data_IF_726804898207
#
_entry.id   IF_726804898207
#
_cell.length_a   1.000
_cell.length_b   1.000
_cell.length_c   1.000
_cell.angle_alpha   90.00
_cell.angle_beta   90.00
_cell.angle_gamma   90.00
#
_symmetry.space_group_name_H-M   'P 1'
#
loop_
_entity.id
_entity.type
_entity.pdbx_description
1 polymer ?
#
# COMPACT_ATOMS: atom_id res chain seq x y z
N UNK A 1 -33.13 -38.77 -37.84
CA UNK A 1 -31.46 -37.69 -37.42
C UNK A 1 -31.96 -37.40 -36.35
N UNK A 2 -30.58 -38.04 -35.62
CA UNK A 2 -30.59 -37.66 -33.79
C UNK A 2 -30.13 -35.88 -34.21
N UNK A 3 -31.08 -35.02 -32.97
CA UNK A 3 -30.97 -33.97 -33.05
C UNK A 3 -29.93 -33.48 -32.01
N UNK A 4 -28.60 -33.29 -32.42
CA UNK A 4 -27.51 -32.76 -31.46
C UNK A 4 -27.82 -31.87 -30.89
N UNK A 5 -28.27 -31.27 -30.10
CA UNK A 5 -28.14 -30.03 -29.02
C UNK A 5 -26.63 -29.61 -28.92
N UNK A 6 -26.64 -29.10 -29.46
CA UNK A 6 -25.05 -28.29 -29.71
C UNK A 6 -25.11 -27.27 -28.35
N UNK A 7 -24.20 -27.83 -27.27
CA UNK A 7 -24.36 -27.04 -25.93
C UNK A 7 -23.95 -25.54 -26.15
N UNK A 8 -24.56 -24.84 -25.46
CA UNK A 8 -24.35 -23.33 -25.51
C UNK A 8 -23.38 -22.89 -25.90
N UNK A 9 -22.15 -21.79 -26.49
CA UNK A 9 -20.98 -21.56 -26.75
C UNK A 9 -20.73 -21.01 -25.43
N UNK A 10 -19.49 -21.61 -24.84
CA UNK A 10 -18.73 -21.33 -23.00
C UNK A 10 -19.02 -19.74 -23.15
N UNK A 11 -20.10 -19.26 -22.24
CA UNK A 11 -20.39 -17.83 -21.81
C UNK A 11 -18.96 -17.08 -21.12
N UNK A 12 -18.66 -16.14 -22.31
CA UNK A 12 -17.49 -15.86 -22.68
C UNK A 12 -17.74 -14.21 -21.66
N UNK A 13 -18.92 -13.96 -21.73
CA UNK A 13 -19.04 -12.45 -20.90
C UNK A 13 -19.18 -12.95 -19.25
N UNK A 14 -18.42 -12.39 -18.48
CA UNK A 14 -19.09 -12.03 -16.46
C UNK A 14 -18.93 -10.73 -16.42
N UNK A 15 -20.19 -10.89 -16.48
CA UNK A 15 -20.34 -9.23 -15.59
C UNK A 15 -20.67 -8.54 -17.48
N UNK A 16 -19.59 -7.22 -16.66
CA UNK A 16 -19.37 -6.29 -18.02
C UNK A 16 -18.06 -6.63 -18.27
N UNK A 17 -17.57 -7.86 -18.30
CA UNK A 17 -16.35 -8.18 -19.19
C UNK A 17 -16.47 -8.93 -20.05
N UNK A 18 -16.09 -8.69 -21.30
CA UNK A 18 -16.14 -10.03 -22.18
C UNK A 18 -14.49 -10.56 -22.38
N UNK A 19 -14.50 -11.88 -22.84
CA UNK A 19 -12.91 -12.30 -22.79
C UNK A 19 -13.11 -12.63 -24.21
N UNK A 20 -12.58 -11.54 -25.21
CA UNK A 20 -11.85 -11.49 -26.45
C UNK A 20 -10.72 -11.33 -26.61
N UNK A 21 -9.54 -11.05 -25.37
CA UNK A 21 -8.34 -10.40 -25.47
C UNK A 21 -8.24 -8.93 -25.47
N UNK A 22 -9.33 -8.18 -25.46
CA UNK A 22 -9.01 -6.74 -25.65
C UNK A 22 -9.68 -6.22 -24.28
N UNK A 23 -8.35 -5.30 -24.35
CA UNK A 23 -8.08 -4.97 -22.73
C UNK A 23 -9.85 -3.41 -22.55
N UNK A 24 -10.53 -3.35 -23.44
CA UNK A 24 -11.29 -2.09 -23.85
C UNK A 24 -12.49 -2.11 -22.90
N UNK A 25 -12.49 -3.91 -22.24
CA UNK A 25 -13.97 -3.39 -20.87
C UNK A 25 -13.11 -3.02 -19.46
N UNK A 26 -12.18 -3.14 -19.59
CA UNK A 26 -11.11 -3.41 -18.00
C UNK A 26 -10.64 -1.66 -17.89
N UNK A 27 -10.65 -1.49 -17.07
CA UNK A 27 -10.40 -0.27 -16.50
C UNK A 27 -8.86 0.21 -15.84
N UNK A 28 -8.29 1.56 -15.15
CA UNK A 28 -7.19 2.01 -14.76
C UNK A 28 -7.38 0.77 -13.23
N UNK A 29 -8.88 0.90 -12.54
CA UNK A 29 -8.89 0.34 -11.28
C UNK A 29 -9.33 -0.59 -11.27
N UNK A 30 -8.76 -1.79 -12.55
CA UNK A 30 -9.23 -3.10 -12.56
C UNK A 30 -7.32 -3.57 -12.45
N UNK A 31 -6.62 -2.95 -13.10
CA UNK A 31 -5.28 -3.02 -12.99
C UNK A 31 -4.39 -3.63 -11.48
N UNK A 32 -4.14 -4.73 -11.42
CA UNK A 32 -3.35 -5.21 -9.99
C UNK A 32 -2.28 -4.73 -9.30
N UNK A 33 -0.96 -4.18 -10.53
CA UNK A 33 0.33 -4.06 -9.92
C UNK A 33 0.46 -2.35 -9.94
N UNK A 34 -0.97 -1.75 -9.69
CA UNK A 34 -0.59 -0.57 -9.07
C UNK A 34 0.04 -0.37 -7.62
N UNK A 35 0.19 -1.08 -7.06
CA UNK A 35 1.06 -1.09 -5.28
C UNK A 35 2.81 -0.64 -5.92
N UNK A 36 3.53 -0.02 -5.02
CA UNK A 36 5.13 0.02 -5.20
C UNK A 36 5.64 -0.99 -5.60
N UNK A 37 6.43 -1.73 -6.12
CA UNK A 37 7.33 -2.56 -6.36
C UNK A 37 6.52 -4.10 -6.57
N UNK A 38 5.79 -4.12 -7.41
CA UNK A 38 4.68 -4.96 -7.92
C UNK A 38 4.79 -4.97 -9.30
N UNK A 39 4.85 -3.81 -9.89
CA UNK A 39 4.43 -3.75 -11.43
C UNK A 39 6.08 -4.86 -12.49
N UNK A 40 5.99 -5.31 -13.45
CA UNK A 40 7.14 -5.75 -14.18
C UNK A 40 6.75 -4.81 -15.38
N UNK A 41 8.15 -3.81 -15.60
CA UNK A 41 8.39 -3.43 -16.76
C UNK A 41 7.40 -3.71 -18.36
N UNK A 42 6.88 -2.94 -18.69
CA UNK A 42 5.81 -3.32 -19.94
C UNK A 42 4.56 -4.32 -20.07
N UNK A 43 4.76 -5.01 -18.73
CA UNK A 43 3.77 -6.15 -18.26
C UNK A 43 2.36 -5.44 -17.88
N UNK A 44 1.51 -5.72 -17.73
CA UNK A 44 -0.20 -5.35 -17.48
C UNK A 44 -0.69 -6.58 -16.78
N UNK A 45 -0.73 -6.51 -15.41
CA UNK A 45 -1.49 -7.63 -14.91
C UNK A 45 -2.94 -6.49 -14.44
N UNK A 46 -4.70 -7.51 -14.70
CA UNK A 46 -5.75 -7.32 -14.27
C UNK A 46 -6.32 -8.40 -13.33
N UNK A 47 -7.41 -7.60 -12.53
CA UNK A 47 -8.13 -8.89 -12.03
C UNK A 47 -9.66 -8.05 -11.39
N UNK A 48 -10.45 -8.77 -11.68
CA UNK A 48 -11.93 -8.35 -10.95
C UNK A 48 -13.04 -9.19 -10.76
N UNK A 49 -13.84 -9.60 -10.03
CA UNK A 49 -15.00 -10.14 -9.66
C UNK A 49 -16.47 -9.82 -10.57
N UNK A 50 -16.76 -10.32 -11.14
CA UNK A 50 -17.78 -10.26 -12.40
C UNK A 50 -18.59 -11.24 -12.86
N UNK A 51 -19.91 -11.50 -13.10
CA UNK A 51 -20.75 -12.66 -13.37
C UNK A 51 -20.24 -13.80 -12.51
N UNK A 52 -20.02 -13.69 -11.19
CA UNK A 52 -19.78 -14.74 -9.91
C UNK A 52 -18.76 -15.47 -10.32
N UNK A 53 -17.75 -15.03 -11.26
CA UNK A 53 -16.51 -15.64 -11.52
C UNK A 53 -15.23 -14.23 -10.98
N UNK A 54 -13.79 -15.16 -10.72
CA UNK A 54 -12.67 -14.06 -10.47
C UNK A 54 -12.34 -14.57 -12.13
N UNK A 55 -12.13 -12.74 -12.72
CA UNK A 55 -11.79 -13.23 -14.25
C UNK A 55 -10.30 -11.81 -14.08
N UNK A 56 -9.87 -12.55 -14.65
CA UNK A 56 -8.41 -11.94 -14.92
C UNK A 56 -8.13 -11.64 -16.32
N UNK A 57 -6.97 -11.01 -16.80
CA UNK A 57 -5.93 -10.47 -17.77
C UNK A 57 -4.57 -10.36 -17.14
N UNK A 58 -3.85 -10.61 -18.51
CA UNK A 58 -2.29 -10.22 -18.67
C UNK A 58 -2.56 -9.98 -19.88
N UNK A 59 -1.58 -8.55 -19.83
CA UNK A 59 -0.55 -8.12 -21.23
C UNK A 59 0.70 -8.33 -20.95
N UNK A 60 1.36 -9.06 -21.89
CA UNK A 60 2.94 -8.71 -22.43
C UNK A 60 2.90 -7.77 -23.04
N UNK A 61 4.69 -7.69 -23.14
CA UNK A 61 5.03 -6.53 -23.89
C UNK A 61 5.14 -7.45 -25.74
N UNK A 62 5.28 -6.51 -26.61
CA UNK A 62 5.04 -6.12 -27.73
C UNK A 62 6.29 -7.63 -28.53
N UNK A 63 5.88 -8.31 -29.02
CA UNK A 63 6.81 -9.65 -29.29
C UNK A 63 6.88 -11.05 -28.18
N UNK A 64 5.96 -10.63 -27.02
CA UNK A 64 6.53 -11.95 -26.15
C UNK A 64 4.81 -12.52 -26.28
N UNK A 65 5.06 -14.09 -26.66
CA UNK A 65 3.81 -14.20 -26.62
C UNK A 65 3.02 -15.38 -25.17
N UNK A 66 1.84 -15.07 -24.75
CA UNK A 66 1.57 -16.03 -23.58
C UNK A 66 1.15 -17.27 -24.11
N UNK A 67 1.72 -18.74 -23.68
CA UNK A 67 1.43 -19.99 -23.97
C UNK A 67 1.43 -20.68 -22.69
N UNK A 68 1.71 -22.18 -23.17
CA UNK A 68 1.55 -23.00 -22.27
C UNK A 68 2.84 -22.54 -21.12
N UNK A 69 2.26 -23.05 -19.67
CA UNK A 69 3.64 -23.03 -18.57
C UNK A 69 3.06 -21.37 -18.46
N UNK A 70 2.18 -20.55 -18.82
CA UNK A 70 1.53 -19.26 -17.65
C UNK A 70 0.41 -19.99 -16.75
N UNK A 71 0.45 -19.68 -15.49
CA UNK A 71 0.13 -19.98 -14.51
C UNK A 71 -0.41 -18.66 -14.05
N UNK A 72 -1.55 -18.75 -13.41
CA UNK A 72 -1.96 -17.94 -11.81
C UNK A 72 -2.38 -18.50 -10.97
N UNK A 73 -1.50 -18.54 -9.77
CA UNK A 73 -2.10 -19.12 -8.70
C UNK A 73 -2.94 -18.92 -7.87
N UNK A 74 -3.74 -19.09 -7.03
CA UNK A 74 -4.91 -18.32 -5.98
C UNK A 74 -4.88 -18.90 -4.57
N UNK A 75 -4.25 -17.99 -3.76
CA UNK A 75 -4.51 -18.09 -2.12
C UNK A 75 -6.15 -17.39 -2.07
N UNK A 76 -7.01 -18.66 -1.77
CA UNK A 76 -8.60 -17.92 -1.90
C UNK A 76 -8.91 -17.96 0.19
N UNK A 77 -8.56 -17.96 0.98
CA UNK A 77 -8.13 -18.11 2.12
C UNK A 77 -7.53 -16.83 2.56
N UNK A 78 -6.67 -16.15 2.08
CA UNK A 78 -5.66 -15.75 1.90
C UNK A 78 -4.72 -15.45 3.48
N UNK A 79 -4.63 -17.28 3.91
CA UNK A 79 -3.47 -17.06 4.56
C UNK A 79 -2.34 -17.79 4.31
N UNK A 80 -0.92 -17.28 3.80
CA UNK A 80 -0.08 -17.83 3.61
C UNK A 80 0.90 -19.01 4.22
N UNK A 81 0.35 -19.44 5.58
CA UNK A 81 0.54 -20.59 6.12
C UNK A 81 -0.04 -21.41 5.58
N UNK A 82 -1.49 -21.33 5.43
CA UNK A 82 -2.30 -22.44 4.77
C UNK A 82 -1.70 -22.98 3.10
N UNK A 83 -2.24 -24.06 2.73
CA UNK A 83 -2.23 -24.19 1.22
C UNK A 83 -1.02 -24.96 0.83
N UNK A 84 -0.56 -24.96 -0.70
CA UNK A 84 0.83 -24.79 -1.22
C UNK A 84 1.51 -23.68 -1.39
N UNK A 85 3.05 -23.85 -0.82
CA UNK A 85 4.25 -23.06 -1.01
C UNK A 85 4.76 -23.24 -2.58
N UNK A 86 4.60 -21.35 -3.18
CA UNK A 86 5.22 -21.86 -4.55
C UNK A 86 6.78 -21.69 -4.66
N UNK A 87 7.57 -22.20 -5.42
CA UNK A 87 8.78 -22.07 -5.65
C UNK A 87 9.39 -22.45 -4.13
N UNK A 88 9.06 -23.39 -2.92
CA UNK A 88 9.95 -24.04 -2.20
C UNK A 88 11.47 -23.99 -2.22
N UNK A 89 12.51 -23.35 -2.48
CA UNK A 89 13.72 -23.83 -2.54
C UNK A 89 14.31 -25.02 -1.54
N UNK A 90 14.64 -26.07 -2.23
CA UNK A 90 15.33 -26.99 -1.99
C UNK A 90 16.29 -26.71 -0.34
N UNK A 91 15.24 -26.72 0.63
CA UNK A 91 15.83 -26.99 2.21
C UNK A 91 15.75 -25.55 2.92
N UNK A 92 15.00 -24.95 2.24
CA UNK A 92 13.75 -23.73 2.61
C UNK A 92 12.23 -24.35 3.80
N UNK A 93 12.16 -23.79 4.86
CA UNK A 93 11.21 -24.16 5.74
C UNK A 93 10.35 -23.22 5.43
N UNK A 94 10.14 -22.88 4.60
CA UNK A 94 8.87 -21.98 3.69
C UNK A 94 8.92 -21.65 2.30
N UNK A 95 8.12 -21.62 1.58
CA UNK A 95 8.10 -21.03 0.47
C UNK A 95 7.26 -20.39 0.49
N UNK A 96 6.10 -19.82 -0.93
CA UNK A 96 5.37 -18.13 -1.25
C UNK A 96 4.01 -18.32 -1.08
N UNK A 97 2.85 -17.81 -0.91
CA UNK A 97 1.81 -17.48 -1.02
C UNK A 97 0.71 -18.24 -0.61
N UNK A 98 1.16 -19.75 -0.16
CA UNK A 98 0.29 -20.58 0.60
C UNK A 98 -1.22 -20.71 -0.10
N UNK A 99 -0.84 -21.15 -1.56
CA UNK A 99 -2.11 -21.49 -2.74
C UNK A 99 -2.92 -22.45 -2.58
N UNK A 100 -4.17 -22.28 -2.40
CA UNK A 100 -5.36 -23.51 -2.79
C UNK A 100 -5.26 -23.95 -4.52
N UNK A 101 -5.00 -23.36 -5.11
CA UNK A 101 -5.59 -23.27 -6.77
C UNK A 101 -4.54 -22.75 -7.45
N UNK A 102 -4.85 -23.25 -8.69
CA UNK A 102 -3.49 -22.68 -9.96
C UNK A 102 -4.57 -22.99 -10.89
N UNK A 103 -4.61 -21.79 -11.78
CA UNK A 103 -5.27 -21.89 -13.18
C UNK A 103 -3.70 -22.18 -14.08
N UNK A 104 -3.38 -23.60 -14.98
CA UNK A 104 -2.31 -23.10 -16.07
C UNK A 104 -3.21 -22.98 -17.22
N UNK A 105 -2.23 -22.92 -18.28
CA UNK A 105 -2.25 -23.37 -19.51
C UNK A 105 -1.93 -24.23 -20.14
N UNK A 106 -2.46 -25.42 -20.80
CA UNK A 106 -1.88 -26.81 -20.58
C UNK A 106 -1.24 -26.88 -22.01
N UNK A 107 -0.47 -28.08 -22.44
CA UNK A 107 0.20 -28.40 -24.19
C UNK A 107 -1.04 -28.30 -25.44
N UNK A 108 -2.48 -28.42 -24.62
CA UNK A 108 -3.49 -28.12 -25.57
C UNK A 108 -3.83 -26.71 -25.99
N UNK A 109 -3.34 -26.09 -25.39
CA UNK A 109 -3.51 -24.32 -25.61
C UNK A 109 -4.69 -24.04 -24.49
N UNK A 110 -4.96 -24.09 -23.64
CA UNK A 110 -6.41 -24.20 -22.92
C UNK A 110 -5.70 -24.09 -21.41
N UNK A 111 -6.96 -23.33 -21.08
CA UNK A 111 -6.52 -22.92 -19.73
C UNK A 111 -7.43 -23.67 -18.59
N UNK A 112 -7.10 -24.63 -17.62
CA UNK A 112 -7.40 -25.45 -16.71
C UNK A 112 -7.38 -25.32 -15.40
N UNK A 113 -8.26 -25.34 -14.57
CA UNK A 113 -8.11 -25.42 -13.07
C UNK A 113 -7.31 -26.56 -12.21
N UNK A 114 -6.52 -26.53 -11.64
CA UNK A 114 -5.70 -27.36 -10.71
C UNK A 114 -6.15 -27.09 -9.08
N UNK A 115 -6.12 -27.96 -8.38
CA UNK A 115 -5.56 -27.95 -6.70
C UNK A 115 -4.36 -27.68 -7.21
N UNK A 116 -3.64 -26.96 -5.88
CA UNK A 116 -1.93 -26.73 -5.36
C UNK A 116 -1.68 -28.05 -4.49
N UNK A 117 -1.19 -28.51 -4.90
CA UNK A 117 -0.77 -29.76 -4.15
C UNK A 117 0.72 -29.91 -4.08
N UNK A 118 1.29 -29.14 -4.30
CA UNK A 118 2.77 -29.49 -4.88
C UNK A 118 3.29 -30.91 -5.32
N UNK A 119 3.19 -31.48 -5.62
CA UNK A 119 3.13 -32.90 -6.52
C UNK A 119 3.09 -32.72 -7.92
N UNK A 120 4.24 -33.44 -8.51
CA UNK A 120 3.95 -33.69 -10.20
C UNK A 120 3.46 -33.65 -11.03
N UNK A 121 2.03 -34.58 -10.50
CA UNK A 121 1.14 -34.70 -10.79
C UNK A 121 0.07 -33.72 -10.27
N UNK A 122 -0.57 -32.96 -11.44
CA UNK A 122 -1.51 -31.25 -11.36
C UNK A 122 -2.58 -32.09 -11.19
N UNK A 123 -4.04 -32.46 -10.09
CA UNK A 123 -4.78 -32.57 -9.90
C UNK A 123 -5.84 -31.65 -10.33
N UNK A 124 -6.78 -32.16 -11.65
CA UNK A 124 -7.44 -30.84 -12.13
C UNK A 124 -8.90 -30.96 -11.48
N UNK A 125 -9.15 -29.85 -11.00
CA UNK A 125 -10.59 -29.41 -10.45
C UNK A 125 -11.75 -30.12 -11.22
N UNK A 126 -11.71 -29.99 -12.71
CA UNK A 126 -12.59 -30.32 -13.65
C UNK A 126 -11.53 -30.31 -15.01
N UNK A 127 -12.45 -31.51 -15.36
CA UNK A 127 -11.64 -31.58 -17.11
C UNK A 127 -12.29 -30.69 -17.76
N UNK A 128 -13.11 -29.75 -17.67
CA UNK A 128 -13.56 -28.87 -18.67
C UNK A 128 -12.87 -27.50 -18.58
N UNK A 129 -12.39 -27.16 -19.74
CA UNK A 129 -11.30 -26.10 -19.58
C UNK A 129 -11.95 -24.80 -19.47
N UNK A 130 -11.63 -23.87 -18.44
CA UNK A 130 -12.60 -22.44 -18.03
C UNK A 130 -12.06 -21.33 -19.50
N UNK A 131 -13.74 -20.64 -19.49
CA UNK A 131 -13.64 -19.81 -20.14
C UNK A 131 -12.29 -19.20 -20.08
N UNK A 132 -11.69 -18.74 -21.27
CA UNK A 132 -10.56 -17.44 -21.65
C UNK A 132 -10.42 -17.29 -23.62
N UNK A 133 -9.77 -16.44 -23.35
CA UNK A 133 -9.66 -15.59 -24.42
C UNK A 133 -7.81 -15.38 -24.90
N UNK A 134 -7.49 -15.35 -26.34
CA UNK A 134 -6.50 -14.84 -26.48
C UNK A 134 -6.32 -13.45 -27.48
N UNK A 135 -6.07 -12.00 -27.44
CA UNK A 135 -5.76 -11.73 -28.66
C UNK A 135 -5.25 -12.16 -29.70
N UNK A 136 -5.01 -11.74 -31.37
CA UNK A 136 -4.78 -12.20 -32.45
C UNK A 136 -3.12 -12.29 -32.24
N UNK A 137 -2.26 -11.65 -31.90
CA UNK A 137 -1.16 -11.63 -31.73
C UNK A 137 -0.43 -12.83 -29.98
N UNK A 138 -1.47 -13.39 -29.09
CA UNK A 138 -1.13 -14.09 -28.28
C UNK A 138 -0.54 -12.97 -26.76
N UNK A 139 -0.49 -11.23 -27.30
CA UNK A 139 0.35 -11.12 -26.17
C UNK A 139 -0.96 -10.54 -24.79
N UNK A 140 -2.11 -11.06 -25.11
CA UNK A 140 -2.92 -10.36 -23.95
C UNK A 140 -3.76 -12.02 -23.80
N UNK A 141 -4.18 -12.18 -22.71
CA UNK A 141 -4.89 -13.36 -22.28
C UNK A 141 -5.50 -13.15 -21.00
N UNK A 142 -7.14 -13.76 -21.13
CA UNK A 142 -8.01 -13.33 -20.13
C UNK A 142 -8.64 -14.44 -19.75
N UNK A 143 -9.14 -15.30 -18.73
CA UNK A 143 -9.45 -16.32 -18.16
C UNK A 143 -10.43 -15.78 -17.17
N UNK A 144 -11.69 -16.57 -17.00
CA UNK A 144 -12.33 -16.87 -15.77
C UNK A 144 -12.53 -17.73 -15.07
N UNK A 145 -12.39 -17.45 -13.96
CA UNK A 145 -12.83 -19.06 -12.87
C UNK A 145 -14.15 -18.34 -11.99
N UNK A 146 -15.28 -19.16 -11.76
CA UNK A 146 -16.27 -19.41 -11.45
C UNK A 146 -16.11 -19.59 -9.70
N UNK A 147 -16.74 -19.26 -8.98
CA UNK A 147 -16.80 -19.48 -7.02
C UNK A 147 -17.06 -20.77 -7.17
N UNK A 148 -17.72 -21.80 -8.07
CA UNK A 148 -18.46 -22.68 -7.48
C UNK A 148 -17.13 -23.72 -7.89
N UNK A 149 -16.56 -23.24 -8.47
CA UNK A 149 -14.97 -24.47 -8.75
C UNK A 149 -14.07 -24.19 -7.57
N UNK A 150 -14.17 -23.33 -6.84
CA UNK A 150 -13.57 -23.01 -5.57
C UNK A 150 -13.79 -23.92 -4.05
N UNK A 151 -14.82 -24.30 -4.74
CA UNK A 151 -15.20 -24.90 -3.18
C UNK A 151 -15.68 -23.96 -1.67
N UNK A 152 -15.33 -22.94 -2.23
CA UNK A 152 -16.07 -21.75 -1.16
C UNK A 152 -16.15 -20.35 -1.74
N UNK A 153 -16.75 -19.62 -1.33
CA UNK A 153 -17.18 -18.39 -2.00
C UNK A 153 -16.44 -16.97 -1.59
N UNK A 154 -15.13 -17.03 -1.94
CA UNK A 154 -14.13 -16.68 -1.20
C UNK A 154 -14.31 -14.64 -0.90
N UNK A 155 -14.39 -14.14 -0.62
CA UNK A 155 -15.17 -11.98 -0.28
C UNK A 155 -13.33 -11.74 -0.88
N UNK A 156 -12.34 -12.42 -0.88
CA UNK A 156 -11.20 -11.65 -1.78
C UNK A 156 -10.59 -13.29 -1.91
N UNK A 157 -9.02 -12.53 -3.12
CA UNK A 157 -8.06 -14.01 -3.39
C UNK A 157 -7.11 -13.02 -3.54
N UNK A 158 -5.74 -13.52 -3.06
CA UNK A 158 -4.84 -13.25 -3.18
C UNK A 158 -3.98 -13.84 -4.09
N UNK A 159 -3.78 -13.28 -5.20
CA UNK A 159 -2.98 -13.74 -6.93
C UNK A 159 -1.63 -13.83 -6.97
N UNK A 160 -1.18 -14.98 -7.59
CA UNK A 160 0.48 -14.33 -8.17
C UNK A 160 0.62 -14.86 -9.63
N UNK A 161 0.79 -14.43 -10.64
CA UNK A 161 0.66 -15.20 -12.24
C UNK A 161 2.33 -14.80 -12.47
N UNK A 162 2.47 -15.90 -13.31
CA UNK A 162 3.63 -16.06 -13.80
C UNK A 162 3.52 -16.18 -15.72
N UNK A 163 4.48 -16.04 -16.21
CA UNK A 163 3.96 -15.94 -17.89
C UNK A 163 5.25 -16.83 -18.12
N UNK A 164 4.86 -18.23 -18.74
CA UNK A 164 5.50 -19.13 -19.66
C UNK A 164 6.73 -19.50 -18.23
N UNK A 165 6.51 -19.60 -17.20
CA UNK A 165 7.20 -19.78 -15.88
C UNK A 165 8.61 -19.43 -16.01
N UNK A 166 8.63 -17.88 -16.57
CA UNK A 166 9.95 -17.14 -16.30
C UNK A 166 9.45 -15.73 -16.38
N UNK A 167 8.40 -15.29 -16.69
CA UNK A 167 8.00 -14.29 -15.96
C UNK A 167 7.19 -13.89 -14.74
N UNK A 168 7.53 -13.51 -13.68
CA UNK A 168 6.67 -12.94 -12.35
C UNK A 168 5.76 -12.15 -12.15
N UNK A 169 4.81 -11.94 -11.54
CA UNK A 169 3.95 -10.97 -11.62
C UNK A 169 3.03 -11.05 -10.68
N UNK A 170 3.48 -10.78 -9.39
CA UNK A 170 4.44 -9.18 -8.90
C UNK A 170 5.34 -10.14 -8.99
N UNK A 171 6.45 -8.73 -9.80
CA UNK A 171 8.17 -9.51 -9.98
C UNK A 171 9.06 -10.21 -8.81
N UNK A 172 8.29 -10.37 -7.93
CA UNK A 172 8.90 -10.59 -6.36
C UNK A 172 7.56 -11.07 -5.18
N UNK A 173 7.13 -12.93 -5.59
CA UNK A 173 6.34 -13.43 -4.97
C UNK A 173 7.11 -13.02 -3.25
N UNK A 174 8.07 -13.13 -2.68
CA UNK A 174 8.43 -12.80 -1.57
C UNK A 174 8.12 -11.70 -0.61
N UNK A 175 7.72 -10.52 -1.08
CA UNK A 175 7.59 -9.05 -1.09
C UNK A 175 6.06 -8.88 -1.32
N UNK A 176 5.27 -9.56 -2.40
CA UNK A 176 4.00 -8.90 -2.90
C UNK A 176 2.99 -10.04 -3.39
N UNK A 177 1.93 -10.05 -3.25
CA UNK A 177 0.79 -10.96 -3.97
C UNK A 177 0.07 -9.42 -4.57
N UNK A 178 -0.87 -10.08 -5.43
CA UNK A 178 -2.20 -9.09 -5.95
C UNK A 178 -3.30 -9.72 -4.88
N UNK A 179 -3.85 -8.52 -4.81
CA UNK A 179 -5.56 -9.31 -4.48
C UNK A 179 -6.54 -8.69 -5.36
N UNK A 180 -7.61 -9.82 -5.01
CA UNK A 180 -9.23 -9.34 -5.95
C UNK A 180 -9.80 -9.60 -5.10
N UNK A 181 -10.96 -8.45 -4.99
CA UNK A 181 -11.73 -8.70 -3.93
C UNK A 181 -13.42 -9.11 -4.58
N UNK A 182 -14.27 -9.94 -4.30
CA UNK A 182 -15.44 -10.35 -4.62
C UNK A 182 -16.23 -8.87 -3.71
N UNK A 183 -17.86 -8.55 -4.65
CA UNK A 183 -18.38 -7.60 -4.36
C UNK A 183 -18.52 -6.49 -3.90
N UNK A 184 -16.76 -6.40 -3.58
CA UNK A 184 -16.41 -4.70 -3.20
C UNK A 184 -17.03 -3.42 -2.96
N UNK A 185 -18.01 -3.03 -2.96
CA UNK A 185 -18.69 -2.10 -3.08
C UNK A 185 -17.90 -0.82 -2.41
N UNK A 186 -17.40 0.38 -3.16
CA UNK A 186 -16.55 1.07 -2.46
C UNK A 186 -17.67 2.06 -1.95
N UNK A 187 -17.81 2.43 -0.78
CA UNK A 187 -18.51 3.59 -0.30
C UNK A 187 -18.19 5.04 -1.07
N UNK A 188 -19.60 5.50 -1.46
CA UNK A 188 -19.42 7.44 -1.59
C UNK A 188 -19.13 8.32 -0.83
N UNK A 189 -18.21 9.46 -0.88
CA UNK A 189 -17.77 10.50 0.33
C UNK A 189 -19.29 10.93 0.26
N UNK A 190 -19.42 11.06 1.65
CA UNK A 190 -20.58 11.85 2.07
C UNK A 190 -20.19 12.87 2.29
N UNK A 191 -18.81 13.64 3.27
CA UNK A 191 -18.49 14.87 3.24
C UNK A 191 -17.33 14.96 2.25
N UNK A 192 -16.85 16.41 1.94
CA UNK A 192 -16.18 16.76 0.85
C UNK A 192 -15.48 18.37 1.16
N UNK A 193 -15.73 18.45 2.85
CA UNK A 193 -15.13 19.53 3.32
C UNK A 193 -13.57 18.94 3.46
N UNK A 194 -12.59 20.31 3.77
CA UNK A 194 -11.27 19.81 3.97
C UNK A 194 -11.13 19.59 5.30
N UNK A 195 -10.68 18.32 5.52
CA UNK A 195 -10.83 17.56 6.99
C UNK A 195 -9.31 16.40 6.96
N UNK A 196 -8.95 16.78 8.45
CA UNK A 196 -7.63 15.18 8.60
C UNK A 196 -8.46 14.44 9.66
N UNK A 197 -7.77 13.05 9.59
CA UNK A 197 -8.25 12.25 11.05
C UNK A 197 -6.94 11.94 11.73
N UNK A 198 -6.63 12.70 12.73
CA UNK A 198 -5.56 12.32 13.70
C UNK A 198 -6.13 11.02 14.59
N UNK A 199 -4.66 9.88 14.21
CA UNK A 199 -5.36 8.65 14.23
C UNK A 199 -4.69 8.40 16.05
N UNK A 200 -5.16 8.08 16.92
CA UNK A 200 -4.78 7.61 18.63
C UNK A 200 -4.83 5.97 17.83
N UNK A 201 -3.41 5.91 18.34
CA UNK A 201 -2.96 4.13 18.37
C UNK A 201 -2.97 3.71 20.03
N UNK A 202 -4.02 3.19 20.13
CA UNK A 202 -4.06 2.42 21.75
C UNK A 202 -3.08 1.37 22.52
N UNK A 203 -2.67 0.74 21.06
CA UNK A 203 -1.71 -0.98 20.83
C UNK A 203 -0.06 -0.12 21.12
N UNK A 204 -0.07 1.29 20.03
CA UNK A 204 1.37 1.78 19.88
C UNK A 204 1.33 2.70 21.60
N UNK A 205 0.27 3.35 21.96
CA UNK A 205 0.65 3.87 22.85
C UNK A 205 0.33 3.32 24.19
N UNK A 206 0.56 1.74 24.32
CA UNK A 206 0.74 1.03 25.58
C UNK A 206 2.34 0.23 25.29
N UNK A 207 2.51 0.08 24.24
CA UNK A 207 4.09 -0.26 23.77
C UNK A 207 5.19 1.05 23.80
N UNK A 208 4.74 1.80 23.56
CA UNK A 208 5.49 3.35 23.70
C UNK A 208 6.59 3.46 25.06
N UNK A 209 7.78 4.23 24.92
CA UNK A 209 8.26 4.33 26.01
C UNK A 209 7.92 4.84 27.56
N UNK A 210 7.23 5.76 27.22
CA UNK A 210 6.05 6.67 27.72
C UNK A 210 4.60 6.75 27.61
N UNK A 211 3.84 6.31 28.23
CA UNK A 211 2.10 7.16 27.56
C UNK A 211 1.90 8.64 27.93
N UNK A 212 2.74 9.20 28.81
CA UNK A 212 2.38 10.63 28.73
C UNK A 212 3.37 11.31 27.49
N UNK A 213 4.47 10.70 27.45
CA UNK A 213 5.18 11.09 25.90
C UNK A 213 4.39 10.86 25.27
N UNK A 214 4.21 9.43 24.57
CA UNK A 214 2.66 9.63 23.33
C UNK A 214 1.57 10.33 23.40
N UNK A 215 0.88 10.54 24.81
CA UNK A 215 -0.25 11.96 25.13
C UNK A 215 0.79 13.37 24.62
N UNK A 216 1.85 13.55 24.98
CA UNK A 216 2.15 14.60 24.67
C UNK A 216 2.44 14.92 22.59
N UNK A 217 3.01 13.78 22.29
CA UNK A 217 3.18 13.88 20.80
C UNK A 217 2.12 13.74 19.67
N UNK A 218 0.99 13.10 20.38
CA UNK A 218 -0.50 13.27 20.36
C UNK A 218 -1.01 14.85 20.30
N UNK A 219 -0.94 15.47 21.13
CA UNK A 219 -1.15 16.68 21.32
C UNK A 219 -0.14 17.75 20.49
N UNK A 220 1.08 17.42 20.18
CA UNK A 220 1.38 18.32 19.15
C UNK A 220 0.91 18.56 17.93
N UNK A 221 0.88 17.17 17.60
CA UNK A 221 0.11 17.16 16.61
C UNK A 221 -1.56 17.58 15.86
N UNK A 222 -1.79 17.78 16.88
CA UNK A 222 -3.26 18.96 17.23
C UNK A 222 -2.89 19.84 17.17
N UNK A 223 -1.75 20.68 17.87
CA UNK A 223 -1.50 22.15 17.75
C UNK A 223 -1.15 22.33 16.83
N UNK A 224 -0.46 21.38 16.01
CA UNK A 224 0.62 21.95 14.35
C UNK A 224 -1.04 21.50 13.41
N UNK A 225 -2.24 20.97 13.44
CA UNK A 225 -3.05 21.11 12.53
C UNK A 225 -3.61 22.28 13.13
N UNK A 226 -3.85 22.99 14.14
CA UNK A 226 -4.75 23.81 14.58
C UNK A 226 -3.46 24.90 13.99
N UNK A 227 -2.67 25.06 13.91
CA UNK A 227 -1.65 26.21 13.20
C UNK A 227 -1.88 26.30 11.64
N UNK A 228 -1.90 24.92 11.10
CA UNK A 228 -2.11 24.64 9.56
C UNK A 228 -3.48 24.88 9.45
N UNK A 229 -4.51 25.50 10.46
CA UNK A 229 -5.97 26.12 9.66
C UNK A 229 -6.78 25.14 9.66
N UNK A 230 -6.40 23.72 9.82
CA UNK A 230 -7.14 22.22 9.10
C UNK A 230 -8.43 21.89 10.06
N UNK A 231 -9.41 21.73 10.15
CA UNK A 231 -10.56 20.83 10.64
C UNK A 231 -9.59 19.18 10.87
N UNK A 232 -9.52 18.92 12.14
CA UNK A 232 -9.48 17.85 12.30
C UNK A 232 -10.11 16.56 13.14
N UNK A 233 -10.69 15.75 13.17
CA UNK A 233 -11.49 14.57 14.08
C UNK A 233 -10.25 13.63 14.97
N UNK A 234 -10.58 13.56 15.62
CA UNK A 234 -9.30 12.56 16.73
C UNK A 234 -10.26 10.70 16.62
N UNK A 235 -9.69 9.66 15.29
CA UNK A 235 -9.93 8.48 15.43
C UNK A 235 -8.93 7.62 16.59
N UNK A 236 -9.80 6.19 16.62
CA UNK A 236 -9.44 5.09 17.22
C UNK A 236 -9.34 4.31 16.28
N UNK A 237 -8.27 3.33 16.71
CA UNK A 237 -7.92 1.81 15.30
C UNK A 237 -8.72 1.22 14.62
N UNK A 238 -10.16 1.50 15.99
CA UNK A 238 -11.77 0.88 15.44
C UNK A 238 -11.95 1.07 14.19
N UNK A 239 -12.02 3.37 13.94
CA UNK A 239 -12.53 3.63 13.04
C UNK A 239 -11.64 3.65 11.77
N UNK A 240 -10.31 3.36 11.61
CA UNK A 240 -9.62 2.42 10.67
C UNK A 240 -10.24 1.51 10.06
N UNK A 241 -11.18 0.58 10.99
CA UNK A 241 -12.05 -0.42 9.97
C UNK A 241 -12.71 -0.38 9.42
N UNK A 242 -13.49 0.84 9.48
CA UNK A 242 -14.23 1.33 8.67
C UNK A 242 -14.18 2.76 7.66
N UNK A 243 -14.04 1.74 6.25
CA UNK A 243 -14.05 2.34 5.15
C UNK A 243 -15.36 3.83 4.54
N UNK A 244 -16.37 3.87 5.13
CA UNK A 244 -17.36 4.71 5.23
C UNK A 244 -16.63 6.17 6.29
N UNK A 245 -16.03 5.72 6.67
CA UNK A 245 -15.66 6.80 7.87
C UNK A 245 -14.19 7.52 7.17
N UNK A 246 -13.46 6.50 6.97
CA UNK A 246 -12.45 7.16 6.49
C UNK A 246 -12.48 7.94 4.95
N UNK A 247 -12.88 7.00 4.07
CA UNK A 247 -13.38 8.12 3.07
C UNK A 247 -13.71 9.73 2.83
N UNK A 248 -14.22 10.13 4.15
CA UNK A 248 -14.43 11.28 4.22
C UNK A 248 -13.45 12.35 4.86
N UNK A 249 -11.97 11.97 4.89
CA UNK A 249 -10.56 12.44 5.02
C UNK A 249 -10.46 12.98 4.04
N UNK A 250 -9.05 13.97 4.25
CA UNK A 250 -8.72 13.96 2.78
C UNK A 250 -6.93 13.89 3.10
N UNK A 251 -6.87 13.47 4.48
CA UNK A 251 -5.40 13.14 5.12
C UNK A 251 -5.62 12.69 6.02
N UNK A 252 -4.87 11.70 6.78
CA UNK A 252 -5.08 10.68 7.77
C UNK A 252 -3.50 10.87 8.67
N UNK A 253 -3.15 11.24 10.00
CA UNK A 253 -2.13 11.46 10.35
C UNK A 253 -1.86 10.23 11.39
N UNK A 254 -0.70 9.88 11.17
CA UNK A 254 -0.32 8.90 12.18
C UNK A 254 1.05 9.66 12.94
N UNK A 255 1.11 9.80 14.16
CA UNK A 255 2.05 10.56 14.90
C UNK A 255 2.31 9.25 15.63
N UNK A 256 2.29 8.47 15.53
CA UNK A 256 3.34 6.73 16.32
C UNK A 256 2.19 5.72 15.74
N UNK A 257 2.36 4.94 14.61
CA UNK A 257 1.62 3.68 14.60
C UNK A 257 2.14 2.19 14.53
N UNK A 258 3.21 1.97 15.51
CA UNK A 258 4.01 1.16 14.57
C UNK A 258 3.64 -0.12 15.44
N UNK A 259 2.76 -0.33 16.27
CA UNK A 259 1.94 -1.65 16.67
C UNK A 259 0.29 -1.57 16.13
N UNK A 260 0.00 -2.76 16.44
CA UNK A 260 -1.15 -3.37 15.75
C UNK A 260 -2.02 -4.23 16.31
N UNK A 261 -3.12 -4.32 16.44
CA UNK A 261 -3.91 -5.80 16.50
C UNK A 261 -3.76 -6.57 15.66
N UNK A 262 -3.11 -8.12 15.81
CA UNK A 262 -3.12 -8.96 14.63
C UNK A 262 -4.24 -9.18 14.22
N UNK A 263 -5.34 -9.48 15.02
CA UNK A 263 -6.95 -9.55 14.54
C UNK A 263 -7.51 -8.58 13.37
N UNK A 264 -6.72 -7.36 13.70
CA UNK A 264 -7.73 -5.82 13.50
C UNK A 264 -6.45 -5.74 11.64
N UNK A 265 -4.90 -5.90 11.71
CA UNK A 265 -3.72 -5.86 10.51
C UNK A 265 -4.49 -5.71 8.52
N UNK A 266 -5.28 -6.94 9.05
CA UNK A 266 -6.10 -7.36 7.57
C UNK A 266 -6.82 -6.39 7.39
N UNK A 267 -7.68 -5.95 7.69
CA UNK A 267 -8.81 -5.03 7.83
C UNK A 267 -8.17 -3.20 7.84
N UNK A 268 -7.39 -3.02 8.53
CA UNK A 268 -6.91 -1.83 8.12
C UNK A 268 -5.80 -1.91 7.45
N UNK A 269 -5.34 -2.97 7.04
CA UNK A 269 -4.61 -2.49 5.81
C UNK A 269 -4.98 -2.11 4.67
N UNK A 270 -6.09 -3.12 4.05
CA UNK A 270 -7.21 -3.32 3.27
C UNK A 270 -7.44 -2.01 2.85
N UNK A 271 -8.58 -1.32 4.24
CA UNK A 271 -8.87 0.12 3.86
C UNK A 271 -8.27 0.95 3.91
N UNK A 272 -6.69 1.35 4.29
CA UNK A 272 -5.90 2.10 4.14
C UNK A 272 -5.42 1.96 2.72
N UNK A 273 -5.37 0.86 1.86
CA UNK A 273 -5.05 0.76 0.89
C UNK A 273 -6.55 1.08 -0.10
N UNK A 274 -7.40 1.36 -0.21
CA UNK A 274 -8.55 2.25 -0.74
C UNK A 274 -8.30 3.50 -0.64
N UNK A 275 -8.18 3.92 1.03
CA UNK A 275 -8.19 5.45 1.20
C UNK A 275 -7.12 5.79 0.38
N UNK A 276 -5.69 5.65 0.52
CA UNK A 276 -4.99 5.45 -0.52
C UNK A 276 -5.24 5.88 -2.09
N UNK A 277 -5.53 4.77 -2.67
CA UNK A 277 -5.30 4.66 -3.82
C UNK A 277 -6.80 4.49 -4.94
N UNK A 278 -7.84 4.38 -3.94
CA UNK A 278 -8.81 4.58 -4.52
C UNK A 278 -9.80 6.08 -4.76
N UNK A 279 -9.23 6.60 -3.31
CA UNK A 279 -9.69 7.94 -2.95
C UNK A 279 -8.69 9.38 -3.12
N UNK A 280 -7.86 8.67 -3.02
CA UNK A 280 -6.50 9.67 -2.83
C UNK A 280 -6.10 10.46 -1.89
N UNK A 281 -6.60 9.72 -0.78
CA UNK A 281 -5.77 10.09 0.49
C UNK A 281 -4.69 9.97 0.85
N UNK A 282 -4.32 11.03 1.30
CA UNK A 282 -2.94 11.44 2.01
C UNK A 282 -2.57 11.10 3.58
N UNK A 283 -1.48 10.10 3.40
CA UNK A 283 -0.90 9.60 4.54
C UNK A 283 0.39 10.72 5.04
N UNK A 284 0.29 11.06 6.23
CA UNK A 284 1.13 11.83 7.53
C UNK A 284 1.69 10.41 8.24
N UNK A 285 2.81 10.10 8.28
CA UNK A 285 3.54 8.68 9.19
C UNK A 285 4.58 9.31 9.77
N UNK A 286 4.66 8.89 10.93
CA UNK A 286 6.29 9.18 11.72
C UNK A 286 6.87 7.55 12.36
N UNK A 287 7.88 7.73 12.15
CA UNK A 287 8.79 6.83 13.19
C UNK A 287 8.58 5.21 11.70
N UNK A 288 8.12 3.84 12.43
CA UNK A 288 8.08 2.67 11.83
C UNK A 288 6.30 2.78 11.60
N UNK A 289 5.85 2.41 10.71
CA UNK A 289 4.40 2.04 10.76
C UNK A 289 3.76 0.67 10.26
N UNK A 290 3.09 0.18 11.00
CA UNK A 290 2.41 -1.36 11.12
C UNK A 290 3.12 -2.08 11.25
N UNK A 291 4.43 -2.11 11.84
CA UNK A 291 5.56 -3.44 12.19
C UNK A 291 5.49 -4.14 12.64
N UNK A 292 4.81 -3.97 13.74
CA UNK A 292 4.55 -4.52 14.66
C UNK A 292 3.36 -5.16 15.41
N UNK A 293 3.08 -6.20 15.98
CA UNK A 293 1.68 -7.09 16.34
C UNK A 293 1.75 -6.39 17.74
N UNK A 294 0.72 -6.48 18.40
CA UNK A 294 0.04 -5.55 19.90
C UNK A 294 1.07 -6.23 21.19
N UNK A 295 1.53 -7.12 20.71
CA UNK A 295 2.52 -7.71 21.71
C UNK A 295 4.01 -7.10 21.59
N UNK A 296 4.27 -6.35 20.49
CA UNK A 296 5.43 -5.80 20.20
C UNK A 296 6.20 -6.81 19.45
N UNK A 297 6.05 -8.05 19.12
CA UNK A 297 6.52 -8.87 18.08
C UNK A 297 6.48 -8.51 16.50
N UNK A 298 7.46 -8.50 16.08
CA UNK A 298 7.55 -8.23 14.54
C UNK A 298 6.48 -9.17 13.68
N UNK A 299 6.24 -8.20 12.51
CA UNK A 299 5.27 -8.99 11.82
C UNK A 299 6.14 -9.52 10.29
N UNK A 300 5.25 -10.59 9.67
CA UNK A 300 6.63 -11.77 9.03
C UNK A 300 6.74 -10.82 7.75
N UNK A 301 6.63 -10.06 7.31
CA UNK A 301 6.90 -8.71 6.96
C UNK A 301 6.63 -7.08 7.47
N UNK A 302 7.55 -6.65 8.38
CA UNK A 302 7.45 -5.52 9.05
C UNK A 302 7.15 -4.63 8.02
N UNK A 303 7.77 -4.23 7.27
CA UNK A 303 7.74 -3.34 6.42
C UNK A 303 6.71 -3.18 5.63
N UNK A 304 5.96 -4.26 5.23
CA UNK A 304 5.25 -4.17 4.32
C UNK A 304 4.55 -2.81 3.62
N UNK A 305 3.66 -2.35 4.99
CA UNK A 305 2.77 -1.51 4.92
C UNK A 305 3.34 -0.14 4.76
N UNK A 306 4.79 0.40 4.92
CA UNK A 306 5.65 1.16 4.36
C UNK A 306 6.05 0.77 2.65
N UNK A 307 5.92 0.01 2.58
CA UNK A 307 6.73 -0.34 0.79
C UNK A 307 5.47 0.20 0.17
N UNK A 308 4.26 -0.50 0.59
CA UNK A 308 3.15 -0.80 -0.28
C UNK A 308 2.16 0.64 -0.48
N UNK A 309 1.69 1.75 0.97
CA UNK A 309 1.31 2.23 0.82
C UNK A 309 2.27 4.23 0.87
N UNK A 310 3.63 4.07 1.47
CA UNK A 310 4.30 4.98 1.24
C UNK A 310 5.47 5.01 0.33
N UNK A 311 5.99 3.94 -0.40
CA UNK A 311 6.94 3.86 -0.88
C UNK A 311 8.27 3.52 -0.52
N UNK A 312 8.33 3.14 0.36
CA UNK A 312 9.35 3.10 1.36
C UNK A 312 9.68 2.26 2.33
N UNK A 313 10.99 1.86 2.18
CA UNK A 313 11.82 0.49 2.50
C UNK A 313 12.94 1.21 3.75
N UNK A 314 13.40 0.42 4.81
CA UNK A 314 14.69 0.61 5.76
C UNK A 314 15.88 0.72 4.88
N UNK A 315 16.33 1.40 5.35
CA UNK A 315 18.27 1.38 5.04
C UNK A 315 18.87 1.60 5.79
N UNK A 316 18.94 2.01 7.34
CA UNK A 316 19.80 2.28 8.53
C UNK A 316 19.31 2.82 9.41
N UNK A 317 19.61 2.20 10.82
CA UNK A 317 19.41 2.94 12.18
C UNK A 317 20.41 2.99 12.59
N UNK A 318 20.59 3.58 13.87
CA UNK A 318 21.19 4.32 14.76
C UNK A 318 20.91 5.02 15.70
N UNK A 319 21.88 5.43 17.00
CA UNK A 319 21.38 6.33 17.65
C UNK A 319 22.60 7.73 17.95
N UNK A 320 23.21 8.61 17.60
CA UNK A 320 23.56 9.58 17.63
C UNK A 320 23.33 10.93 17.36
N UNK A 321 24.16 12.00 17.73
CA UNK A 321 23.69 13.31 17.43
C UNK A 321 23.35 13.87 16.05
N UNK A 322 21.91 13.80 15.60
CA UNK A 322 21.04 14.83 14.51
C UNK A 322 21.27 15.79 14.14
N UNK A 323 21.67 16.66 12.80
CA UNK A 323 21.46 17.96 12.54
C UNK A 323 20.91 17.94 11.28
N UNK A 324 19.27 18.18 11.52
CA UNK A 324 18.11 18.16 10.55
C UNK A 324 18.01 20.05 9.40
N UNK A 325 18.36 19.14 8.25
CA UNK A 325 18.81 20.68 7.71
C UNK A 325 17.96 20.54 6.35
N UNK A 326 17.43 21.47 5.65
CA UNK A 326 16.33 21.86 4.97
C UNK A 326 16.71 21.61 3.16
N UNK A 327 16.34 20.71 2.65
CA UNK A 327 16.52 20.51 1.41
C UNK A 327 17.12 21.19 0.34
N UNK A 328 17.72 21.10 -0.78
CA UNK A 328 18.53 22.04 -1.56
C UNK A 328 17.21 22.35 -2.69
N UNK A 329 15.88 21.15 -3.06
CA UNK A 329 15.13 21.34 -3.41
C UNK A 329 13.92 22.31 -2.94
N UNK A 330 13.36 23.58 -3.72
CA UNK A 330 12.91 24.74 -3.31
C UNK A 330 11.29 23.50 -3.12
N UNK A 331 11.08 23.55 -2.16
CA UNK A 331 8.87 22.73 -1.22
C UNK A 331 8.29 23.58 -0.84
N UNK A 332 6.95 23.66 -1.06
CA UNK A 332 6.06 24.28 0.05
C UNK A 332 6.32 24.03 1.53
N UNK A 333 6.65 22.85 1.54
CA UNK A 333 6.61 22.38 2.87
C UNK A 333 8.26 23.14 3.83
N UNK A 334 9.31 23.71 3.34
CA UNK A 334 10.48 24.51 3.79
C UNK A 334 10.24 25.76 3.19
N UNK A 335 8.68 26.46 3.11
CA UNK A 335 8.78 27.84 3.20
C UNK A 335 9.25 28.16 4.37
N UNK A 336 10.06 29.30 3.98
CA UNK A 336 11.05 29.84 4.90
C UNK A 336 11.96 29.31 5.51
N UNK A 337 12.31 28.20 4.91
CA UNK A 337 13.72 27.78 5.15
C UNK A 337 15.10 28.17 4.12
N UNK A 338 15.62 27.99 4.05
CA UNK A 338 16.83 28.60 2.99
C UNK A 338 17.42 27.27 2.74
N UNK A 339 18.33 26.68 1.66
CA UNK A 339 18.83 25.68 1.31
C UNK A 339 19.65 25.30 2.47
N UNK A 340 20.01 24.11 2.91
CA UNK A 340 21.21 23.61 4.04
C UNK A 340 20.62 24.13 5.66
N UNK A 341 19.87 25.21 5.61
CA UNK A 341 19.66 25.38 6.53
C UNK A 341 19.22 24.37 7.75
N UNK A 342 19.80 25.01 9.21
CA UNK A 342 19.31 23.99 10.16
C UNK A 342 18.22 24.04 10.52
N UNK A 343 17.09 22.63 10.51
CA UNK A 343 16.08 23.05 11.36
C UNK A 343 15.72 22.79 12.27
N UNK A 344 16.58 21.97 12.93
CA UNK A 344 17.41 21.51 14.11
C UNK A 344 18.17 20.66 14.27
N UNK A 345 18.51 20.85 15.62
CA UNK A 345 19.72 20.14 16.05
C UNK A 345 19.34 19.37 17.45
N UNK A 346 19.74 17.97 17.24
CA UNK A 346 19.73 16.74 18.65
C UNK A 346 21.12 16.71 19.13
N UNK A 347 21.83 17.29 19.74
CA UNK A 347 22.80 16.96 20.64
C UNK A 347 23.05 16.07 21.32
N UNK A 348 22.11 15.53 22.01
CA UNK A 348 21.64 14.35 22.40
C UNK A 348 21.47 13.18 21.96
N UNK A 349 21.97 11.68 22.31
CA UNK A 349 22.02 10.71 21.45
C UNK A 349 20.69 10.01 21.41
N UNK A 350 19.92 10.50 20.14
CA UNK A 350 19.00 10.17 20.03
C UNK A 350 18.55 9.31 18.89
N UNK A 351 17.73 8.08 18.90
CA UNK A 351 17.57 7.42 17.49
C UNK A 351 17.00 8.03 16.32
N UNK A 352 18.00 7.48 15.62
CA UNK A 352 17.05 8.13 14.11
C UNK A 352 16.93 6.40 12.93
N UNK A 353 16.38 6.47 12.15
CA UNK A 353 16.02 5.44 11.17
C UNK A 353 16.12 5.81 9.87
N UNK A 354 16.85 5.52 8.70
CA UNK A 354 16.59 5.70 7.57
C UNK A 354 15.73 4.88 6.63
N UNK A 355 14.98 6.03 5.66
CA UNK A 355 14.69 5.15 4.48
C UNK A 355 14.78 5.35 3.29
N UNK A 356 14.52 4.75 2.01
CA UNK A 356 15.01 4.79 0.80
C UNK A 356 13.71 4.24 0.11
N UNK A 357 13.32 5.04 -1.14
CA UNK A 357 12.55 4.62 -2.04
C UNK A 357 12.82 3.07 -2.55
N UNK A 358 11.52 2.33 -2.36
CA UNK A 358 11.56 1.80 -2.96
C UNK A 358 11.35 0.79 -4.71
N UNK A 359 10.03 1.60 -4.95
CA UNK A 359 9.87 1.87 -6.76
C UNK A 359 10.18 3.11 -6.62
N UNK A 360 11.59 2.95 -7.96
CA UNK A 360 12.32 4.35 -8.33
C UNK A 360 11.22 4.83 -9.55
N UNK A 361 10.20 4.12 -10.16
CA UNK A 361 9.29 5.01 -11.01
C UNK A 361 8.69 5.65 -10.30
N UNK A 362 8.27 5.96 -8.98
CA UNK A 362 7.29 6.49 -8.16
C UNK A 362 8.30 7.40 -7.48
N UNK A 363 8.27 8.97 -7.68
CA UNK A 363 9.57 9.27 -7.10
C UNK A 363 9.25 9.95 -5.67
N UNK A 364 10.28 10.15 -5.16
CA UNK A 364 10.51 10.13 -3.37
C UNK A 364 10.96 11.25 -3.52
N UNK A 365 10.78 12.40 -2.73
CA UNK A 365 11.16 13.81 -2.53
C UNK A 365 11.87 14.45 -1.21
N UNK A 366 12.97 13.89 -0.81
CA UNK A 366 13.81 14.61 0.42
C UNK A 366 13.14 16.28 0.71
N UNK A 367 12.45 16.08 1.18
CA UNK A 367 12.27 17.70 2.47
C UNK A 367 13.22 17.97 3.08
N UNK A 368 13.59 17.07 3.98
CA UNK A 368 15.08 17.43 5.16
C UNK A 368 15.86 16.21 5.05
N UNK A 369 16.98 16.74 5.20
CA UNK A 369 18.03 15.25 5.37
C UNK A 369 18.46 15.53 7.10
N UNK A 370 18.62 14.29 7.26
CA UNK A 370 19.35 14.33 8.73
C UNK A 370 21.01 13.60 8.27
N UNK A 371 21.58 14.66 9.22
CA UNK A 371 22.97 14.64 9.12
C UNK A 371 23.63 14.02 10.38
N UNK A 372 24.24 12.72 10.47
CA UNK A 372 24.47 12.11 11.44
C UNK A 372 25.78 11.57 11.60
N UNK A 373 26.14 10.54 13.14
CA UNK A 373 27.76 10.81 13.17
C UNK A 373 28.79 12.07 12.99
N UNK A 374 27.93 13.20 13.27
CA UNK A 374 29.02 14.93 13.38
C UNK A 374 28.81 15.44 12.16
N UNK A 375 28.41 15.06 11.20
CA UNK A 375 28.77 15.39 9.86
C UNK A 375 28.85 14.16 8.60
N UNK A 376 29.50 12.91 9.39
CA UNK A 376 29.56 11.61 8.31
C UNK A 376 28.60 11.10 7.57
N UNK A 377 27.84 11.29 7.80
CA UNK A 377 26.29 10.14 6.82
C UNK A 377 25.40 11.63 6.66
N UNK A 378 24.52 10.89 5.78
CA UNK A 378 23.70 11.95 5.34
C UNK A 378 22.20 11.20 4.98
N UNK A 379 21.30 10.82 5.72
CA UNK A 379 20.19 10.24 5.55
C UNK A 379 19.15 11.11 4.73
N UNK A 380 18.05 11.10 4.42
CA UNK A 380 16.98 11.40 4.57
C UNK A 380 15.89 11.75 5.69
N UNK A 381 15.67 12.33 6.50
CA UNK A 381 14.58 12.87 7.67
C UNK A 381 13.29 13.05 7.73
N UNK A 382 12.98 13.27 6.36
CA UNK A 382 11.52 13.90 6.05
C UNK A 382 11.19 14.00 4.51
N UNK A 383 10.64 12.61 4.30
CA UNK A 383 10.25 12.71 2.85
C UNK A 383 8.58 12.70 2.63
N UNK A 384 8.68 13.06 1.40
CA UNK A 384 7.37 13.69 0.53
C UNK A 384 7.32 12.00 -0.49
N UNK A 385 6.47 11.44 -0.58
CA UNK A 385 5.91 10.90 -1.84
C UNK A 385 4.95 11.21 -2.33
N UNK A 386 4.32 10.31 -3.58
CA UNK A 386 3.38 10.02 -4.19
C UNK A 386 2.89 8.97 -4.73
N UNK A 387 2.65 7.87 -3.78
CA UNK A 387 1.37 7.01 -4.06
C UNK A 387 0.07 6.74 -4.66
N UNK A 388 -1.02 6.22 -3.94
CA UNK A 388 -2.09 7.08 -4.42
C UNK A 388 -2.36 8.52 -3.74
N UNK A 389 -2.42 8.79 -2.90
CA UNK A 389 -2.39 10.24 -2.04
C UNK A 389 -0.99 11.25 -1.85
N UNK A 390 -0.75 12.03 -1.68
CA UNK A 390 0.44 12.43 -1.48
C UNK A 390 0.69 12.66 0.32
N UNK A 391 2.14 11.77 -0.02
CA UNK A 391 2.22 11.24 1.72
C UNK A 391 3.32 11.87 2.11
N UNK A 392 3.59 12.10 3.19
CA UNK A 392 5.00 12.85 3.97
C UNK A 392 5.24 12.13 5.42
N UNK A 393 6.18 11.57 4.85
CA UNK A 393 6.66 10.52 6.19
C UNK A 393 8.20 11.04 7.30
N UNK A 394 8.03 11.45 8.67
CA UNK A 394 8.85 11.79 9.34
C UNK A 394 9.68 9.92 9.40
N UNK A 395 11.47 10.30 9.52
CA UNK A 395 11.86 8.85 9.74
C UNK A 395 11.77 8.86 11.36
N UNK A 396 11.34 9.77 12.19
CA UNK A 396 11.08 9.54 13.56
C UNK A 396 10.07 10.29 14.34
N UNK A 397 9.13 9.29 15.50
CA UNK A 397 8.40 10.23 15.78
C UNK A 397 8.80 12.01 16.54
N UNK A 398 10.07 11.91 16.75
CA UNK A 398 10.63 13.02 17.44
C UNK A 398 10.76 13.94 16.47
N UNK A 399 11.03 13.98 15.15
CA UNK A 399 11.33 14.67 14.29
C UNK A 399 9.80 14.75 13.36
N UNK A 400 8.95 14.54 13.80
CA UNK A 400 7.13 15.06 13.52
C UNK A 400 7.01 15.57 15.08
N UNK A 401 7.11 15.39 15.78
CA UNK A 401 6.86 16.57 16.95
C UNK A 401 7.76 17.47 17.30
N UNK A 402 8.70 18.21 17.02
CA UNK A 402 9.54 18.76 17.77
C UNK A 402 9.76 19.80 16.40
N UNK A 403 9.69 19.85 15.11
CA UNK A 403 10.55 20.44 13.78
C UNK A 403 9.48 21.87 13.62
N UNK A 404 8.25 21.56 14.05
CA UNK A 404 7.43 22.18 13.50
C UNK A 404 7.00 22.75 11.88
N UNK A 405 7.37 21.04 11.47
CA UNK A 405 6.96 21.33 10.21
C UNK A 405 5.49 20.43 9.19
N UNK A 406 4.62 19.78 10.40
CA UNK A 406 3.64 19.26 10.11
C UNK A 406 2.71 20.11 9.57
N UNK A 407 2.66 21.58 10.33
CA UNK A 407 1.67 22.34 9.69
C UNK A 407 2.03 22.75 8.46
N UNK A 408 2.98 22.34 7.73
CA UNK A 408 3.28 23.25 6.64
C UNK A 408 3.09 22.06 5.25
N UNK A 409 3.50 20.42 5.98
CA UNK A 409 3.22 19.30 5.76
C UNK A 409 1.49 19.19 5.36
N UNK A 410 0.75 19.48 6.17
CA UNK A 410 -0.47 19.34 6.06
C UNK A 410 -0.93 20.45 5.22
N UNK A 411 -0.68 21.70 4.82
CA UNK A 411 -1.05 22.96 4.01
C UNK A 411 -0.51 22.20 2.44
N UNK A 412 0.59 21.49 2.42
CA UNK A 412 0.78 21.24 1.04
C UNK A 412 -0.27 19.43 0.63
N UNK A 413 -0.64 19.17 1.37
CA UNK A 413 -1.26 17.39 1.07
C UNK A 413 -2.78 18.41 1.23
N UNK A 414 -3.40 19.39 1.96
CA UNK A 414 -4.90 20.25 1.71
C UNK A 414 -4.20 21.14 1.44
N UNK A 415 -4.24 21.94 0.38
CA UNK A 415 -3.86 23.69 -0.03
C UNK A 415 -5.65 24.34 -0.21
N UNK A 416 -5.30 24.81 1.28
CA UNK A 416 -5.98 26.03 1.79
C UNK A 416 -6.65 27.08 0.90
N UNK A 417 -6.95 26.84 -0.57
CA UNK A 417 -7.04 27.96 -2.28
C UNK A 417 -7.93 28.61 -2.01
N UNK A 418 -8.80 28.72 -1.21
CA UNK A 418 -10.45 29.49 -1.35
C UNK A 418 -10.79 29.67 0.09
N UNK A 419 -10.53 29.55 0.87
CA UNK A 419 -10.86 30.04 2.51
C UNK A 419 -9.93 31.16 3.47
N UNK A 420 -10.48 32.40 4.21
CA UNK A 420 -9.78 33.67 4.25
C UNK A 420 -8.62 33.08 5.63
N UNK A 421 -6.99 33.04 5.47
CA UNK A 421 -6.32 32.43 5.73
C UNK A 421 -6.38 33.58 7.46
N UNK A 422 -6.95 32.80 8.31
CA UNK A 422 -6.30 33.69 9.89
C UNK A 422 -4.97 33.31 10.47
N UNK A 423 -3.90 34.13 10.19
CA UNK A 423 -2.37 33.89 10.50
C UNK A 423 -2.19 34.75 11.81
N UNK A 424 -2.16 33.61 12.89
CA UNK A 424 -1.37 33.91 14.20
C UNK A 424 0.30 34.56 14.14
N UNK A 425 0.85 35.95 13.80
CA UNK A 425 1.86 35.75 14.03
C UNK A 425 2.53 35.74 15.24
N UNK A 426 3.06 34.38 15.51
CA UNK A 426 3.84 34.14 16.93
C UNK A 426 5.29 33.91 16.60
N UNK A 427 6.46 35.14 16.72
CA UNK A 427 7.52 35.12 16.77
C UNK A 427 8.45 34.25 17.39
N UNK A 428 8.96 33.52 17.28
CA UNK A 428 9.97 32.90 17.79
C UNK A 428 11.65 34.32 18.02
N UNK A 429 11.56 34.72 19.44
CA UNK A 429 13.02 35.12 19.71
C UNK A 429 12.59 36.91 19.59
N UNK A 430 11.66 37.86 20.09
CA UNK A 430 11.74 38.83 20.62
C UNK A 430 10.27 39.78 20.86
N UNK A 431 9.29 38.85 21.58
CA UNK A 431 8.54 38.99 22.42
C UNK A 431 9.10 38.89 23.76
N UNK A 432 9.82 39.94 24.84
CA UNK A 432 10.02 39.99 26.05
C UNK A 432 8.99 41.56 26.23
N UNK A 433 8.25 40.89 26.96
CA UNK A 433 7.22 41.55 28.01
C UNK A 433 8.35 42.69 28.24
N UNK A 434 8.25 43.95 28.60
CA UNK A 434 8.69 44.99 29.61
C UNK A 434 8.04 44.38 30.91
N UNK A 435 8.42 43.69 31.91
CA UNK A 435 8.12 44.20 33.46
C UNK A 435 8.56 45.45 33.47
N UNK A 436 7.68 46.29 33.73
CA UNK A 436 7.84 47.92 34.22
C UNK A 436 7.87 47.64 36.03
N UNK A 437 9.12 48.17 36.51
CA UNK A 437 9.00 48.61 37.29
C UNK A 437 8.51 49.21 37.87
#
# INVERSE_FOLDING_TARGET
TVSSVVAPPPQLVFGNITLDGNLSDWSAGDRLDYLPGTAQPSYESYGKYAGNAFVFSIKAPAGSTIDQNTTIWLDSDRDSNTGYQIFQPSGASTGFGGVEFQINIDPDGKAYLYRATGTSSLQRVSNTPLSSAFDSTKQTWEVAVSTDLLGSTPQAINVYKDVNNNTFLPGDYTLNSYTVFANKVLPTRSDTSKKIGIVYSDTSASKYFNKTAYSQLFMSVQDEAIMAGIPFDLLTESDLKDLNKLVNYDTLVFPSFQNVKKTDLQTIQDNLTDAVYRYGISLVTAGNFMTNDETGAALSDSYSRMKTLLNLQPTAFGSSSVSLQASNVPQPVLQGYTANETVRDYSNNVGWNAYTTLDSSKPVTTLVNQVVNNGATTYSAVVATQTGGRNIHFATESYLGDTNLLWQALQWNEPITTQPTVKLGITRNNSRLPFAE
#
